data_IF_926279945484
#
_entry.id   IF_926279945484
#
_cell.length_a   1.000
_cell.length_b   1.000
_cell.length_c   1.000
_cell.angle_alpha   90.00
_cell.angle_beta   90.00
_cell.angle_gamma   90.00
#
_symmetry.space_group_name_H-M   'P 1'
#
loop_
_entity.id
_entity.type
_entity.pdbx_description
1 polymer ?
#
# COMPACT_ATOMS: atom_id res chain seq x y z
N UNK A 1 5.70 23.18 -0.36
CA UNK A 1 5.79 21.84 -0.70
C UNK A 1 5.55 20.94 0.64
N UNK A 2 4.37 20.27 0.76
CA UNK A 2 3.28 19.49 1.50
C UNK A 2 4.28 18.65 2.57
N UNK A 3 4.92 19.30 3.25
CA UNK A 3 5.38 18.25 4.46
C UNK A 3 4.39 17.12 5.39
N UNK A 4 3.98 18.09 5.68
CA UNK A 4 2.32 17.58 6.50
C UNK A 4 1.97 16.27 6.12
N UNK A 5 1.46 16.49 4.40
CA UNK A 5 0.46 15.47 3.96
C UNK A 5 1.64 14.06 3.99
N UNK A 6 3.05 14.24 3.47
CA UNK A 6 3.69 12.62 3.88
C UNK A 6 3.56 12.23 4.94
N UNK A 7 4.01 13.27 5.79
CA UNK A 7 3.93 12.73 7.44
C UNK A 7 2.54 12.48 7.93
N UNK A 8 1.01 12.75 7.75
CA UNK A 8 -0.05 11.70 7.09
C UNK A 8 0.40 10.45 6.59
N UNK A 9 0.76 10.30 5.47
CA UNK A 9 0.42 9.12 4.87
C UNK A 9 1.64 8.07 5.47
N UNK A 10 2.61 8.60 6.05
CA UNK A 10 3.72 7.65 6.73
C UNK A 10 3.28 6.98 7.52
N UNK A 11 2.12 8.03 8.55
CA UNK A 11 1.78 7.56 10.29
C UNK A 11 0.96 6.73 10.01
N UNK A 12 -0.17 6.74 8.95
CA UNK A 12 -1.01 5.77 8.23
C UNK A 12 -1.08 4.65 7.71
N UNK A 13 0.63 4.77 7.39
CA UNK A 13 1.09 3.24 6.72
C UNK A 13 1.72 2.40 8.10
N UNK A 14 2.37 3.60 8.99
CA UNK A 14 2.77 2.79 10.13
C UNK A 14 1.40 2.50 11.14
N UNK A 15 0.39 2.66 11.48
CA UNK A 15 -0.83 1.85 12.13
C UNK A 15 -1.51 1.29 11.20
N UNK A 16 -0.97 0.91 9.49
CA UNK A 16 -2.16 -0.18 9.22
C UNK A 16 -2.50 -1.09 9.92
N UNK A 17 -4.01 -1.90 9.67
CA UNK A 17 -4.20 -2.91 9.60
C UNK A 17 -4.74 -3.95 9.35
N UNK A 18 -4.47 -5.13 9.46
CA UNK A 18 -4.82 -6.24 8.74
C UNK A 18 -6.56 -6.31 8.26
N UNK A 19 -7.29 -5.40 9.29
CA UNK A 19 -8.95 -5.19 9.25
C UNK A 19 -9.15 -4.26 8.24
N UNK A 20 -8.37 -2.87 7.58
CA UNK A 20 -8.28 -2.18 7.14
C UNK A 20 -8.00 -2.84 5.85
N UNK A 21 -7.47 -3.35 5.55
CA UNK A 21 -6.67 -4.10 4.27
C UNK A 21 -8.04 -5.15 3.87
N UNK A 22 -8.25 -5.77 4.61
CA UNK A 22 -9.63 -6.88 4.38
C UNK A 22 -9.92 -6.05 4.12
N UNK A 23 -10.80 -4.76 4.64
CA UNK A 23 -12.19 -3.72 4.41
C UNK A 23 -12.11 -2.76 3.08
N UNK A 24 -10.47 -2.56 2.78
CA UNK A 24 -10.10 -2.03 1.55
C UNK A 24 -10.45 -2.99 -0.02
N UNK A 25 -9.47 -3.88 0.69
CA UNK A 25 -9.61 -5.35 -0.87
C UNK A 25 -11.13 -5.25 -0.88
N UNK A 26 -11.86 -5.55 -0.23
CA UNK A 26 -13.20 -6.20 -0.81
C UNK A 26 -13.95 -5.25 -1.46
N UNK A 27 -13.54 -3.70 -0.58
CA UNK A 27 -14.26 -2.50 -1.94
C UNK A 27 -13.74 -2.15 -2.77
N UNK A 28 -12.44 -2.16 -3.17
CA UNK A 28 -11.48 -2.28 -4.87
C UNK A 28 -11.47 -3.51 -4.99
N UNK A 29 -12.41 -4.47 -4.99
CA UNK A 29 -12.62 -5.50 -5.62
C UNK A 29 -11.37 -7.06 -5.70
N UNK A 30 -10.80 -7.11 -4.79
CA UNK A 30 -9.88 -7.83 -4.75
C UNK A 30 -9.67 -8.85 -3.72
N UNK A 31 -9.79 -9.66 -3.57
CA UNK A 31 -9.83 -11.03 -2.44
C UNK A 31 -8.32 -11.34 -1.69
N UNK A 32 -8.33 -10.88 -0.45
CA UNK A 32 -7.04 -11.16 0.09
C UNK A 32 -7.55 -11.95 1.35
N UNK A 33 -6.82 -13.13 2.15
CA UNK A 33 -7.06 -13.67 3.05
C UNK A 33 -6.64 -12.85 4.70
N UNK A 34 -7.17 -13.14 5.62
CA UNK A 34 -6.70 -12.80 6.88
C UNK A 34 -5.18 -12.83 6.82
N UNK A 35 -5.14 -13.79 6.82
CA UNK A 35 -3.58 -14.57 6.58
C UNK A 35 -2.58 -13.73 5.84
N UNK A 36 -2.57 -13.34 4.75
CA UNK A 36 -2.11 -12.63 3.94
C UNK A 36 -2.21 -10.99 4.41
N UNK A 37 -3.40 -10.66 4.63
CA UNK A 37 -3.36 -9.03 5.43
C UNK A 37 -2.32 -8.78 6.70
N UNK A 38 -2.12 -9.72 7.48
CA UNK A 38 -1.47 -10.01 8.70
C UNK A 38 -0.29 -10.11 8.35
N UNK A 39 0.42 -10.96 6.96
CA UNK A 39 1.61 -10.94 6.59
C UNK A 39 2.04 -9.49 6.35
N UNK A 40 0.80 -8.70 5.39
CA UNK A 40 1.22 -7.49 4.53
C UNK A 40 1.47 -6.28 5.91
N UNK A 41 0.81 -6.45 7.19
CA UNK A 41 0.58 -5.40 8.23
C UNK A 41 2.14 -5.90 8.57
N UNK A 42 2.53 -7.02 8.71
CA UNK A 42 3.88 -7.37 9.68
C UNK A 42 5.29 -6.64 8.55
N UNK A 43 4.99 -6.72 7.47
CA UNK A 43 5.99 -6.23 6.47
C UNK A 43 6.15 -4.78 6.49
N UNK A 44 5.02 -3.90 6.21
CA UNK A 44 5.33 -3.10 6.29
C UNK A 44 5.63 -2.31 8.19
N UNK A 45 5.44 -2.79 9.08
CA UNK A 45 5.94 -2.81 9.69
C UNK A 45 7.11 -2.54 9.77
N UNK A 46 7.73 -4.03 9.26
CA UNK A 46 9.66 -4.06 9.74
C UNK A 46 10.35 -3.33 8.24
N UNK A 47 9.42 -3.34 7.35
CA UNK A 47 10.56 -2.63 6.41
C UNK A 47 9.95 -1.22 6.40
N UNK A 48 8.92 -0.46 6.79
CA UNK A 48 8.73 0.80 7.00
C UNK A 48 9.24 1.38 5.68
N UNK A 49 8.39 1.00 4.48
CA UNK A 49 8.93 1.44 3.03
C UNK A 49 8.53 2.74 3.01
N UNK A 50 9.06 3.95 1.70
CA UNK A 50 8.93 5.08 2.02
C UNK A 50 8.26 4.97 0.37
N UNK A 51 6.77 5.37 0.62
CA UNK A 51 6.37 5.53 -0.39
C UNK A 51 6.47 6.21 -1.12
N UNK A 52 7.24 7.15 -0.84
CA UNK A 52 7.52 8.78 -2.04
C UNK A 52 8.60 8.22 -3.01
N UNK A 53 9.68 7.33 -2.53
CA UNK A 53 10.65 6.67 -3.25
C UNK A 53 10.39 5.24 -4.55
N UNK A 54 10.68 5.51 -5.54
CA UNK A 54 10.25 4.69 -6.72
C UNK A 54 10.66 3.13 -6.39
N UNK A 55 11.85 2.93 -5.93
CA UNK A 55 12.63 2.09 -5.75
C UNK A 55 11.81 1.07 -4.39
N UNK A 56 11.88 1.86 -3.24
CA UNK A 56 10.80 1.32 -2.15
C UNK A 56 9.67 0.80 -2.80
N UNK A 57 8.58 1.88 -3.50
CA UNK A 57 7.53 1.26 -4.10
C UNK A 57 7.49 0.05 -4.69
N UNK A 58 8.57 0.16 -5.61
CA UNK A 58 8.53 -1.48 -6.65
C UNK A 58 9.23 -2.60 -5.51
N UNK A 59 9.67 -2.43 -4.57
CA UNK A 59 10.38 -3.23 -4.01
C UNK A 59 9.18 -3.73 -3.14
N UNK A 60 8.21 -2.81 -2.51
CA UNK A 60 7.20 -3.13 -1.74
C UNK A 60 5.70 -3.99 -2.31
N UNK A 61 6.17 -3.63 -4.09
CA UNK A 61 5.12 -4.26 -4.97
C UNK A 61 5.39 -5.95 -5.30
N UNK A 62 7.04 -5.87 -5.14
CA UNK A 62 7.73 -7.26 -5.47
C UNK A 62 6.93 -8.03 -4.09
N UNK A 63 6.94 -7.72 -3.05
CA UNK A 63 6.65 -8.58 -1.62
C UNK A 63 5.44 -8.73 -1.48
N UNK A 64 4.45 -7.86 -1.84
CA UNK A 64 3.19 -8.22 -2.25
C UNK A 64 2.82 -9.16 -3.11
N UNK A 65 3.19 -9.07 -4.25
CA UNK A 65 3.09 -10.31 -4.94
C UNK A 65 3.70 -12.23 -4.66
N UNK A 66 4.66 -11.74 -3.43
CA UNK A 66 4.94 -12.91 -2.78
C UNK A 66 4.31 -13.31 -1.71
N UNK A 67 3.64 -12.56 -0.93
CA UNK A 67 2.54 -12.54 -0.10
C UNK A 67 0.91 -13.16 -0.64
N UNK A 68 1.24 -12.55 -1.67
CA UNK A 68 -0.84 -12.24 -2.21
C UNK A 68 -0.30 -13.35 -3.23
N UNK A 69 -0.57 -12.77 -4.33
CA UNK A 69 -0.42 -13.37 -5.40
C UNK A 69 -0.49 -11.83 -7.22
N UNK A 70 0.29 -12.22 -8.15
CA UNK A 70 0.39 -11.75 -8.94
C UNK A 70 -0.41 -10.26 -9.16
N UNK A 71 -1.73 -11.06 -9.57
CA UNK A 71 -2.94 -10.41 -9.60
C UNK A 71 -3.33 -9.60 -8.74
N UNK A 72 -3.54 -10.12 -7.54
CA UNK A 72 -3.60 -8.77 -6.63
C UNK A 72 -2.65 -7.94 -6.45
N UNK A 73 -1.19 -7.84 -6.58
CA UNK A 73 -0.34 -7.07 -6.72
C UNK A 73 -0.52 -5.75 -7.67
N UNK A 74 -0.90 -6.29 -8.71
CA UNK A 74 -1.15 -5.81 -9.85
C UNK A 74 -1.97 -4.85 -9.82
N UNK A 75 -3.46 -5.67 -9.22
CA UNK A 75 -4.25 -4.70 -8.67
C UNK A 75 -4.49 -3.73 -7.69
N UNK A 76 -3.12 -3.58 -6.43
CA UNK A 76 -2.69 -2.79 -5.39
C UNK A 76 -2.27 -1.94 -6.05
N UNK A 77 -1.28 -1.67 -7.20
CA UNK A 77 -0.35 -0.98 -7.73
C UNK A 77 -1.52 0.17 -8.43
N UNK A 78 -1.78 -0.38 -9.32
CA UNK A 78 -3.00 0.42 -10.48
C UNK A 78 -4.32 1.35 -9.01
N UNK A 79 -4.75 0.45 -7.99
CA UNK A 79 -4.86 1.08 -7.10
C UNK A 79 -4.74 2.65 -6.34
N UNK A 80 -3.39 2.68 -5.91
CA UNK A 80 -2.28 3.33 -5.84
C UNK A 80 -2.02 4.28 -7.14
N UNK A 81 -1.79 4.26 -7.77
CA UNK A 81 -1.32 5.08 -9.03
C UNK A 81 -2.97 5.95 -9.55
N UNK A 82 -3.98 5.31 -9.23
CA UNK A 82 -5.76 5.94 -9.58
C UNK A 82 -5.83 6.78 -7.85
N UNK A 83 -5.40 6.22 -6.54
CA UNK A 83 -5.78 7.00 -6.13
C UNK A 83 -4.97 8.27 -5.91
N UNK A 84 -3.61 8.25 -6.64
CA UNK A 84 -2.68 9.51 -6.65
C UNK A 84 -3.13 10.53 -7.62
N UNK A 85 -3.21 9.71 -8.71
CA UNK A 85 -4.46 10.72 -9.81
C UNK A 85 -5.18 11.60 -9.13
N UNK A 86 -6.01 10.46 -8.79
CA UNK A 86 -7.62 11.39 -8.89
C UNK A 86 -7.33 12.30 -7.48
N UNK A 87 -6.61 12.02 -6.34
CA UNK A 87 -6.69 13.26 -5.45
C UNK A 87 -5.65 14.76 -5.82
N UNK A 88 -4.56 14.35 -7.12
CA UNK A 88 -3.62 15.25 -7.42
C UNK A 88 -2.39 15.46 -6.77
N UNK A 89 -2.29 14.12 -6.41
CA UNK A 89 -1.15 13.80 -5.48
C UNK A 89 0.44 14.09 -5.85
N UNK A 90 0.31 13.60 -7.78
CA UNK A 90 1.26 12.97 -9.00
C UNK A 90 2.67 13.70 -7.81
N UNK A 91 2.40 15.15 -7.71
CA UNK A 91 3.56 15.93 -6.99
C UNK A 91 4.74 15.29 -5.70
N UNK A 92 3.75 14.49 -5.48
CA UNK A 92 4.62 14.14 -4.09
C UNK A 92 5.35 12.55 -4.41
N UNK A 93 5.02 12.17 -5.05
CA UNK A 93 5.14 10.51 -5.68
C UNK A 93 6.07 10.49 -6.77
#
# INVERSE_FOLDING_TARGET
MSIFLKEIIKNKLRNLTADEILHYSSQYGFSITNTQANQIVSYVRRSSPNPFDQADRNRFMNELEKITDRKTALAAQQLMDEVIKSYGLEHLF
#
